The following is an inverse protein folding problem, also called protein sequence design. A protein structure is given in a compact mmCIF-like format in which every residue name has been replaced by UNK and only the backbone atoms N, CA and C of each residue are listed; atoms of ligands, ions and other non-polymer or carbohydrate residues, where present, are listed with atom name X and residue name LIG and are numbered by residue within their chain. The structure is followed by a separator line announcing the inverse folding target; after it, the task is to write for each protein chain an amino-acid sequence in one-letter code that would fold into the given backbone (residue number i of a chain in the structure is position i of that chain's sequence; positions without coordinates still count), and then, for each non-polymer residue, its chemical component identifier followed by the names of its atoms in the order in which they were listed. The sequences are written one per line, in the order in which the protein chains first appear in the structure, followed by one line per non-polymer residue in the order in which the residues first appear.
data_IF_871210397995
#
_entry.id   IF_871210397995
#
_cell.length_a   1.000
_cell.length_b   1.000
_cell.length_c   1.000
_cell.angle_alpha   90.00
_cell.angle_beta   90.00
_cell.angle_gamma   90.00
#
_symmetry.space_group_name_H-M   'P 1'
#
loop_
_entity.id
_entity.type
_entity.pdbx_description
1 polymer ?
#
# COMPACT_ATOMS: atom_id res chain seq x y z
N UNK A 1 62.35 -43.25 -33.47
CA UNK A 1 60.72 -43.63 -33.68
C UNK A 1 59.97 -43.93 -32.41
N UNK A 2 58.67 -42.84 -32.85
CA UNK A 2 57.49 -42.64 -32.31
C UNK A 2 57.70 -41.34 -32.72
N UNK A 3 57.20 -40.72 -33.09
CA UNK A 3 55.94 -39.15 -33.63
C UNK A 3 55.01 -39.85 -32.31
N UNK A 4 54.27 -38.49 -31.77
CA UNK A 4 53.28 -38.29 -31.26
C UNK A 4 53.01 -36.61 -31.44
N UNK A 5 52.34 -36.46 -32.82
CA UNK A 5 50.95 -35.29 -32.93
C UNK A 5 50.31 -34.89 -32.06
N UNK A 6 50.62 -33.82 -31.77
CA UNK A 6 49.69 -33.19 -30.30
C UNK A 6 49.04 -32.20 -31.31
N UNK A 7 47.59 -32.45 -32.05
CA UNK A 7 46.90 -31.91 -32.96
C UNK A 7 45.99 -30.93 -31.69
N UNK A 8 46.55 -29.32 -31.90
CA UNK A 8 45.84 -28.37 -31.19
C UNK A 8 44.75 -28.04 -32.11
N UNK A 9 43.37 -28.34 -31.46
CA UNK A 9 42.24 -28.31 -32.04
C UNK A 9 42.02 -26.13 -31.82
N UNK A 10 42.32 -25.33 -32.51
CA UNK A 10 41.98 -23.97 -31.86
C UNK A 10 40.53 -23.55 -32.43
N UNK A 11 39.36 -23.96 -31.40
CA UNK A 11 38.01 -23.42 -31.14
C UNK A 11 38.40 -22.06 -31.41
N UNK A 12 37.98 -21.81 -32.79
CA UNK A 12 37.77 -20.00 -32.63
C UNK A 12 36.33 -19.72 -32.47
N UNK A 13 36.10 -19.47 -30.93
CA UNK A 13 34.96 -18.60 -30.66
C UNK A 13 34.68 -17.43 -31.47
N UNK A 14 33.61 -17.96 -32.97
CA UNK A 14 33.35 -16.52 -33.62
C UNK A 14 32.33 -15.84 -32.64
N UNK A 15 32.38 -14.63 -31.39
CA UNK A 15 31.83 -13.46 -30.94
C UNK A 15 30.57 -13.20 -32.17
N UNK A 16 29.44 -14.05 -32.15
CA UNK A 16 28.31 -13.48 -33.26
C UNK A 16 27.59 -12.31 -32.19
N UNK A 17 27.85 -11.31 -32.41
CA UNK A 17 27.20 -10.20 -31.65
C UNK A 17 25.76 -10.00 -32.41
N UNK A 18 24.66 -11.26 -31.90
CA UNK A 18 23.27 -11.36 -31.66
C UNK A 18 22.37 -10.61 -31.52
N UNK A 19 21.28 -9.86 -31.38
CA UNK A 19 20.62 -9.83 -31.08
C UNK A 19 20.04 -9.73 -29.48
N UNK A 20 19.68 -7.64 -28.95
CA UNK A 20 18.94 -8.04 -27.83
C UNK A 20 17.56 -8.42 -27.85
N UNK A 21 17.77 -9.86 -28.03
CA UNK A 21 16.56 -10.81 -27.41
C UNK A 21 16.48 -10.64 -25.89
N UNK A 22 14.80 -9.96 -26.00
CA UNK A 22 14.12 -9.80 -24.43
C UNK A 22 14.25 -10.98 -23.96
N UNK A 23 15.25 -10.74 -23.07
CA UNK A 23 14.56 -12.25 -21.75
C UNK A 23 13.43 -12.01 -21.06
N UNK A 24 12.52 -12.72 -21.84
CA UNK A 24 11.19 -13.33 -21.01
C UNK A 24 11.92 -13.95 -20.11
N UNK A 25 12.00 -13.67 -18.75
CA UNK A 25 12.67 -14.16 -17.33
C UNK A 25 11.19 -15.20 -17.74
N UNK A 26 11.22 -16.55 -17.90
CA UNK A 26 10.01 -17.36 -17.42
C UNK A 26 9.71 -17.09 -16.30
N UNK A 27 8.46 -16.60 -15.50
CA UNK A 27 7.69 -16.76 -14.66
C UNK A 27 8.15 -17.92 -14.21
N UNK A 28 9.39 -18.41 -12.53
CA UNK A 28 9.30 -19.00 -12.26
C UNK A 28 7.94 -20.04 -12.30
N UNK A 29 8.08 -21.38 -12.94
CA UNK A 29 6.81 -22.14 -12.29
C UNK A 29 6.68 -22.82 -11.40
N UNK A 30 5.59 -22.02 -10.38
CA UNK A 30 5.17 -22.72 -9.13
C UNK A 30 5.94 -23.76 -9.16
N UNK A 31 6.42 -24.44 -8.02
CA UNK A 31 7.06 -25.52 -8.17
C UNK A 31 6.41 -26.93 -7.90
N UNK A 32 5.00 -26.70 -7.47
CA UNK A 32 3.74 -27.89 -6.91
C UNK A 32 2.55 -27.44 -7.75
N UNK A 33 2.33 -27.50 -8.50
CA UNK A 33 1.02 -27.43 -9.49
C UNK A 33 0.06 -25.82 -8.84
N UNK A 34 -0.01 -25.89 -7.59
CA UNK A 34 -0.85 -24.46 -6.86
C UNK A 34 -0.10 -23.45 -8.21
N UNK A 35 -1.57 -22.37 -8.45
CA UNK A 35 -2.07 -21.92 -9.24
C UNK A 35 -2.92 -20.20 -8.57
N UNK A 36 -2.81 -19.60 -9.20
CA UNK A 36 -3.06 -18.24 -8.79
C UNK A 36 -4.84 -18.03 -9.51
N UNK A 37 -6.11 -17.86 -9.15
CA UNK A 37 -7.09 -18.08 -9.91
C UNK A 37 -7.60 -16.38 -9.02
N UNK A 38 -7.69 -15.74 -10.38
CA UNK A 38 -8.38 -14.10 -10.34
C UNK A 38 -9.31 -14.12 -10.11
N UNK A 39 -9.90 -13.38 -8.80
CA UNK A 39 -11.07 -13.24 -8.10
C UNK A 39 -11.57 -11.89 -8.23
N UNK A 40 -11.06 -11.01 -8.65
CA UNK A 40 -10.88 -9.75 -9.37
C UNK A 40 -10.05 -9.17 -10.22
N UNK A 41 -9.67 -8.73 -11.45
CA UNK A 41 -9.36 -7.92 -12.84
C UNK A 41 -9.93 -6.37 -12.83
N UNK A 42 -9.16 -5.53 -12.14
CA UNK A 42 -9.87 -4.46 -12.66
C UNK A 42 -8.81 -3.17 -13.37
N UNK A 43 -9.25 -2.83 -14.22
CA UNK A 43 -8.44 -1.87 -15.34
C UNK A 43 -8.89 -0.63 -14.81
N UNK A 44 -7.84 0.30 -15.48
CA UNK A 44 -8.21 1.78 -14.86
C UNK A 44 -7.48 2.24 -15.49
N UNK A 45 -7.25 3.73 -16.26
CA UNK A 45 -6.77 5.12 -16.83
C UNK A 45 -6.78 5.85 -15.56
N UNK A 46 -5.70 7.23 -16.12
CA UNK A 46 -5.85 8.24 -15.81
C UNK A 46 -6.95 8.97 -15.97
N UNK A 47 -7.53 9.93 -15.67
CA UNK A 47 -8.67 10.43 -16.11
C UNK A 47 -7.83 12.51 -16.63
N UNK A 48 -6.59 12.52 -16.42
CA UNK A 48 -5.80 13.62 -16.95
C UNK A 48 -4.73 13.24 -17.59
N UNK A 49 -4.40 13.70 -18.68
CA UNK A 49 -3.10 13.29 -19.36
C UNK A 49 -1.95 13.15 -18.46
N UNK A 50 -1.63 14.73 -17.75
CA UNK A 50 -0.88 15.03 -16.40
C UNK A 50 -1.26 14.66 -15.27
N UNK A 51 -0.21 13.94 -14.65
CA UNK A 51 -1.11 13.68 -13.31
C UNK A 51 0.41 13.01 -12.32
N UNK A 52 -0.61 13.22 -11.20
CA UNK A 52 0.92 12.62 -9.98
C UNK A 52 0.17 11.47 -9.10
N UNK A 53 -1.03 11.79 -8.96
CA UNK A 53 -1.75 11.01 -7.80
C UNK A 53 -1.76 11.76 -6.44
N UNK A 54 -2.09 11.04 -5.57
CA UNK A 54 -2.70 9.87 -5.61
C UNK A 54 -4.22 8.93 -5.91
N UNK A 55 -3.80 8.26 -6.39
CA UNK A 55 -5.13 7.35 -7.05
C UNK A 55 -5.43 6.29 -6.02
N UNK A 56 -6.35 6.23 -5.71
CA UNK A 56 -7.06 5.01 -4.64
C UNK A 56 -8.07 4.01 -5.34
N UNK A 57 -7.52 2.87 -5.53
CA UNK A 57 -8.53 1.48 -5.67
C UNK A 57 -8.57 0.51 -4.46
N UNK A 58 -9.85 0.29 -4.40
CA UNK A 58 -10.24 -0.65 -2.78
C UNK A 58 -10.77 -1.87 -3.54
N UNK A 59 -10.39 -2.61 -2.98
CA UNK A 59 -10.66 -4.16 -3.07
C UNK A 59 -11.77 -4.34 -1.39
N UNK A 60 -12.50 -5.40 -1.65
CA UNK A 60 -13.52 -5.44 -0.88
C UNK A 60 -12.81 -6.40 0.03
N UNK A 61 -13.20 -6.69 1.56
CA UNK A 61 -12.74 -7.72 2.41
C UNK A 61 -13.50 -8.87 2.29
N UNK A 62 -12.58 -9.61 2.30
CA UNK A 62 -13.03 -11.61 1.78
C UNK A 62 -12.02 -12.32 2.47
N UNK A 63 -12.62 -13.38 2.85
CA UNK A 63 -12.52 -14.73 3.71
C UNK A 63 -11.52 -15.12 2.32
N UNK A 64 -10.47 -15.49 3.56
CA UNK A 64 -8.96 -16.30 2.50
C UNK A 64 -9.10 -17.38 2.88
N UNK A 65 -9.09 -18.50 1.98
CA UNK A 65 -8.93 -19.97 2.07
C UNK A 65 -7.21 -20.49 2.74
N UNK A 66 -6.94 -19.66 1.74
CA UNK A 66 -4.90 -20.34 1.52
C UNK A 66 -4.57 -18.84 1.72
N UNK A 67 -4.56 -17.92 0.75
CA UNK A 67 -3.59 -17.06 0.13
C UNK A 67 -4.26 -16.50 -0.80
N UNK A 68 -3.92 -14.69 -1.01
CA UNK A 68 -4.36 -13.88 -1.20
C UNK A 68 -3.62 -12.90 -2.22
N UNK A 69 -2.87 -12.49 -3.14
CA UNK A 69 -1.81 -11.90 -3.95
C UNK A 69 -2.82 -10.66 -4.50
N UNK A 70 -2.53 -9.16 -4.29
CA UNK A 70 -2.56 -8.45 -5.44
C UNK A 70 -1.29 -8.24 -5.87
N UNK A 71 -1.67 -7.73 -7.07
CA UNK A 71 -0.69 -7.61 -8.50
C UNK A 71 -1.26 -6.62 -8.78
N UNK A 72 -0.32 -5.29 -8.52
CA UNK A 72 -0.07 -4.01 -9.48
C UNK A 72 0.90 -4.09 -11.01
N UNK A 73 0.08 -3.53 -12.10
CA UNK A 73 0.66 -3.78 -13.38
C UNK A 73 0.19 -1.91 -13.98
N UNK A 74 1.18 -1.66 -14.50
CA UNK A 74 0.89 -0.43 -15.44
C UNK A 74 1.44 -0.50 -17.34
N UNK A 75 0.86 -0.61 -17.89
CA UNK A 75 0.98 -1.05 -19.04
C UNK A 75 0.67 0.48 -19.84
N UNK A 76 1.54 0.49 -21.16
CA UNK A 76 1.75 2.08 -21.99
C UNK A 76 2.91 2.28 -22.56
N UNK A 77 2.84 3.51 -23.31
CA UNK A 77 3.69 3.58 -24.24
C UNK A 77 5.06 3.46 -23.68
N UNK A 78 5.22 4.38 -22.61
CA UNK A 78 5.82 4.81 -21.75
C UNK A 78 6.62 4.44 -20.39
N UNK A 79 7.79 4.48 -20.28
CA UNK A 79 7.69 4.00 -18.74
C UNK A 79 7.25 4.95 -17.25
N UNK A 80 7.43 4.66 -16.46
CA UNK A 80 6.56 5.50 -15.21
C UNK A 80 6.97 5.31 -13.76
N UNK A 81 7.43 6.12 -13.22
CA UNK A 81 8.21 5.52 -12.03
C UNK A 81 7.16 5.75 -10.78
N UNK A 82 6.50 4.23 -10.44
CA UNK A 82 5.57 4.22 -9.78
C UNK A 82 5.81 3.91 -8.57
N UNK A 83 4.96 4.57 -7.71
CA UNK A 83 5.00 4.46 -6.29
C UNK A 83 3.74 3.95 -6.23
N UNK A 84 3.36 3.19 -4.97
CA UNK A 84 2.48 2.69 -4.51
C UNK A 84 2.79 2.15 -2.64
N UNK A 85 1.48 2.63 -2.24
CA UNK A 85 1.35 1.76 -0.91
C UNK A 85 -0.34 1.18 -0.68
N UNK A 86 0.00 -0.17 -0.19
CA UNK A 86 -1.33 -0.76 0.60
C UNK A 86 -1.94 0.15 1.90
N UNK A 87 -2.78 -0.07 2.31
CA UNK A 87 -3.27 0.14 3.37
C UNK A 87 -4.78 -0.09 3.86
N UNK A 88 -4.42 -0.59 4.84
CA UNK A 88 -6.12 -1.13 5.46
C UNK A 88 -6.88 -0.31 5.34
N UNK A 89 -8.48 -0.16 5.55
CA UNK A 89 -9.16 0.54 6.01
C UNK A 89 -9.10 1.13 7.23
N UNK A 90 -8.57 0.47 8.41
CA UNK A 90 -7.98 1.07 9.96
C UNK A 90 -6.67 1.87 9.60
N UNK A 91 -6.22 2.27 8.59
CA UNK A 91 -5.03 3.24 8.43
C UNK A 91 -3.63 3.04 8.72
N UNK A 92 -3.54 0.89 8.77
CA UNK A 92 -2.67 0.83 9.12
C UNK A 92 -1.83 0.33 7.53
N UNK A 93 -0.97 1.32 7.50
CA UNK A 93 0.23 0.97 6.01
C UNK A 93 0.70 -0.55 5.94
N UNK A 94 0.73 -0.93 5.02
CA UNK A 94 1.06 -2.57 5.11
C UNK A 94 2.26 -2.57 4.52
N UNK A 95 2.62 -1.72 3.28
CA UNK A 95 3.25 -1.73 2.37
C UNK A 95 3.26 -0.12 1.71
N UNK A 96 4.77 0.55 1.65
CA UNK A 96 4.63 1.53 0.75
C UNK A 96 5.81 1.33 -0.41
N UNK A 97 6.32 0.91 -1.32
CA UNK A 97 7.43 0.81 -2.46
C UNK A 97 7.13 1.44 -3.43
N UNK A 98 8.55 2.13 -4.12
CA UNK A 98 9.05 2.66 -4.86
C UNK A 98 9.05 1.69 -6.24
N UNK A 99 8.41 1.51 -7.57
CA UNK A 99 8.56 0.73 -8.65
C UNK A 99 9.44 1.85 -9.92
N UNK A 100 10.60 1.54 -9.59
CA UNK A 100 11.60 2.40 -11.07
C UNK A 100 12.40 3.92 -10.49
N UNK A 101 13.14 4.58 -10.95
CA UNK A 101 13.82 5.47 -10.53
C UNK A 101 13.17 6.39 -11.86
N UNK A 102 13.41 7.76 -11.70
CA UNK A 102 13.04 8.57 -12.63
C UNK A 102 14.33 8.54 -13.74
N UNK A 103 15.72 8.00 -13.81
CA UNK A 103 16.64 8.06 -14.08
C UNK A 103 16.54 7.18 -15.33
N UNK A 104 15.69 6.01 -15.11
CA UNK A 104 15.67 4.45 -15.66
C UNK A 104 14.28 5.23 -16.78
N UNK A 105 13.55 6.80 -16.77
CA UNK A 105 12.39 6.69 -17.92
C UNK A 105 12.73 7.13 -18.31
N UNK A 106 13.63 8.35 -18.23
CA UNK A 106 14.04 10.04 -19.16
C UNK A 106 13.10 10.76 -18.96
N UNK A 107 13.44 11.61 -18.77
CA UNK A 107 13.34 13.10 -18.64
C UNK A 107 11.88 14.12 -19.77
N UNK A 108 12.61 13.24 -20.87
CA UNK A 108 11.60 13.82 -22.25
C UNK A 108 10.65 12.66 -22.19
N UNK A 109 10.21 11.63 -21.63
CA UNK A 109 9.01 10.43 -21.99
C UNK A 109 7.69 11.61 -21.22
N UNK A 110 8.35 12.58 -20.27
CA UNK A 110 7.72 12.96 -19.68
C UNK A 110 7.67 14.52 -19.11
N UNK A 111 8.56 14.71 -20.43
CA UNK A 111 8.32 16.70 -20.55
C UNK A 111 7.12 17.51 -20.53
N UNK A 112 6.47 17.06 -21.52
CA UNK A 112 4.66 17.74 -21.38
C UNK A 112 4.12 17.80 -20.36
N UNK A 113 4.06 16.84 -19.39
CA UNK A 113 3.85 17.51 -18.35
C UNK A 113 4.19 17.65 -16.63
N UNK A 114 6.15 17.85 -16.96
CA UNK A 114 6.26 18.71 -16.15
C UNK A 114 6.77 19.76 -16.16
N UNK A 115 6.20 20.37 -17.45
CA UNK A 115 6.37 21.89 -18.39
C UNK A 115 7.84 22.01 -17.81
N UNK A 116 8.02 23.14 -18.88
CA UNK A 116 9.66 23.67 -18.51
C UNK A 116 9.89 24.46 -16.88
N UNK A 117 9.84 23.25 -15.83
CA UNK A 117 10.25 23.74 -14.74
C UNK A 117 11.68 24.19 -14.34
N UNK A 118 12.58 23.71 -15.37
CA UNK A 118 13.71 24.53 -15.71
C UNK A 118 13.90 25.89 -16.01
N UNK A 119 12.38 26.64 -16.39
CA UNK A 119 12.12 28.08 -16.92
C UNK A 119 12.09 29.03 -16.13
N UNK A 120 12.02 29.02 -14.63
CA UNK A 120 11.75 29.15 -13.35
C UNK A 120 12.56 28.93 -12.07
N UNK A 121 13.70 28.10 -11.93
CA UNK A 121 14.48 27.97 -11.41
C UNK A 121 16.39 28.17 -12.06
N UNK A 122 16.67 29.38 -12.64
CA UNK A 122 17.67 29.83 -13.06
C UNK A 122 17.83 30.00 -11.66
N UNK A 123 19.12 29.36 -11.45
CA UNK A 123 19.57 29.22 -10.04
C UNK A 123 20.21 30.76 -10.45
N UNK A 124 20.71 31.43 -9.80
CA UNK A 124 21.75 32.82 -9.73
C UNK A 124 23.14 32.50 -9.82
N UNK A 125 23.88 32.47 -10.89
CA UNK A 125 24.91 31.94 -11.04
C UNK A 125 25.96 32.97 -10.41
N UNK A 126 26.31 32.75 -9.23
CA UNK A 126 27.42 33.17 -8.48
C UNK A 126 28.53 34.05 -9.48
N UNK A 127 28.10 35.38 -9.64
CA UNK A 127 29.45 36.16 -10.32
C UNK A 127 29.49 37.50 -9.00
N UNK A 128 30.51 37.41 -8.37
CA UNK A 128 30.77 38.64 -7.11
C UNK A 128 30.96 39.68 -8.15
N UNK A 129 29.75 40.54 -7.90
CA UNK A 129 30.84 42.30 -7.60
C UNK A 129 29.58 43.00 -6.89
N UNK A 130 29.64 43.79 -5.73
CA UNK A 130 29.10 44.84 -5.22
C UNK A 130 27.88 45.63 -5.38
N UNK A 131 27.32 45.23 -4.67
CA UNK A 131 26.51 46.94 -3.49
C UNK A 131 24.86 47.02 -4.19
N UNK A 132 24.18 46.40 -3.33
CA UNK A 132 22.84 46.56 -3.73
C UNK A 132 21.77 46.03 -3.11
N UNK A 133 21.04 46.50 -1.68
CA UNK A 133 19.79 46.60 -0.74
C UNK A 133 19.04 45.25 -1.29
N UNK A 134 19.49 44.24 0.05
CA UNK A 134 18.47 43.30 0.01
C UNK A 134 16.93 43.50 0.42
N UNK A 135 16.05 42.99 -0.39
CA UNK A 135 14.86 43.07 0.05
C UNK A 135 14.27 41.63 0.81
N UNK A 136 14.17 42.02 1.41
CA UNK A 136 13.35 40.81 2.05
C UNK A 136 12.20 40.12 1.22
N UNK A 137 11.85 38.76 1.40
CA UNK A 137 11.00 38.38 0.88
C UNK A 137 10.32 37.86 2.08
N UNK A 138 9.42 38.73 2.79
CA UNK A 138 8.57 39.24 3.72
C UNK A 138 7.73 40.07 3.92
N UNK A 139 7.22 40.52 2.68
CA UNK A 139 6.23 41.39 2.09
C UNK A 139 5.05 41.01 1.60
N UNK A 140 4.94 39.70 1.76
CA UNK A 140 3.79 38.56 1.09
C UNK A 140 3.13 38.44 1.91
N UNK A 141 2.47 39.20 3.36
CA UNK A 141 1.81 38.78 3.46
C UNK A 141 0.56 39.03 3.82
N UNK A 142 -0.54 38.07 3.12
CA UNK A 142 -2.07 38.49 3.34
C UNK A 142 -2.12 39.36 3.81
N UNK A 143 -3.39 40.13 4.51
CA UNK A 143 -3.69 41.25 5.31
C UNK A 143 -5.05 39.96 5.91
N UNK A 144 -4.63 39.42 7.00
CA UNK A 144 -6.55 38.93 7.60
C UNK A 144 -8.00 40.19 7.09
N UNK A 145 -8.49 39.74 6.13
CA UNK A 145 -9.67 40.59 6.10
C UNK A 145 -10.22 40.45 4.51
N UNK A 146 -9.75 39.54 3.45
CA UNK A 146 -10.10 39.60 2.04
C UNK A 146 -11.37 38.35 2.04
N UNK A 147 -12.77 39.01 1.93
CA UNK A 147 -13.44 38.42 1.94
C UNK A 147 -14.03 37.55 0.20
N UNK A 148 -12.54 37.40 -0.48
CA UNK A 148 -12.53 37.06 -1.99
C UNK A 148 -11.35 35.54 -1.62
N UNK A 149 -10.51 34.89 -0.55
CA UNK A 149 -9.99 34.13 -0.64
C UNK A 149 -10.72 32.87 -1.05
N UNK A 150 -10.33 32.32 -2.59
CA UNK A 150 -11.13 31.17 -1.97
C UNK A 150 -10.97 30.05 -1.54
N UNK A 151 -11.65 29.56 -0.73
CA UNK A 151 -11.00 28.39 0.29
C UNK A 151 -10.76 27.25 -0.67
N UNK A 152 -9.21 26.64 -0.63
CA UNK A 152 -8.77 25.96 -1.18
C UNK A 152 -9.85 24.26 -0.72
N UNK A 153 -10.70 24.10 -1.63
CA UNK A 153 -11.10 23.08 -1.50
C UNK A 153 -10.24 22.01 -1.32
N UNK A 154 -9.85 21.27 -0.13
CA UNK A 154 -9.21 19.57 -0.15
C UNK A 154 -9.92 19.34 -1.84
N UNK A 155 -8.61 19.12 -2.76
CA UNK A 155 -9.67 18.89 -4.02
C UNK A 155 -9.41 17.31 -3.73
N UNK A 156 -10.96 16.59 -4.15
CA UNK A 156 -11.02 15.59 -4.04
C UNK A 156 -10.12 14.49 -4.89
N UNK A 157 -9.45 13.18 -4.53
CA UNK A 157 -8.36 12.54 -5.03
C UNK A 157 -8.87 12.14 -6.27
N UNK A 158 -7.89 12.40 -7.16
CA UNK A 158 -8.13 12.14 -8.69
C UNK A 158 -9.08 10.53 -8.68
N UNK A 159 -10.12 10.63 -9.08
CA UNK A 159 -10.56 9.24 -9.53
C UNK A 159 -10.04 8.97 -10.73
N UNK A 160 -9.35 7.21 -10.52
CA UNK A 160 -9.40 6.50 -12.18
C UNK A 160 -10.61 6.21 -12.83
N UNK A 161 -10.52 6.00 -14.20
CA UNK A 161 -11.49 6.02 -14.66
C UNK A 161 -11.48 4.23 -14.79
N UNK A 162 -12.17 3.74 -14.55
CA UNK A 162 -12.56 2.22 -15.25
C UNK A 162 -12.29 1.74 -17.43
N UNK A 163 -11.48 1.07 -16.98
CA UNK A 163 -11.23 0.07 -18.63
C UNK A 163 -11.70 -1.03 -19.13
N UNK A 164 -12.75 -0.72 -20.19
CA UNK A 164 -12.71 -2.27 -20.29
C UNK A 164 -11.82 -3.04 -21.33
N UNK A 165 -11.08 -2.31 -22.15
CA UNK A 165 -9.75 -2.81 -23.27
C UNK A 165 -9.35 -3.86 -22.51
N UNK A 166 -8.77 -4.52 -23.73
CA UNK A 166 -7.28 -5.23 -23.23
C UNK A 166 -6.27 -4.42 -23.29
N UNK A 167 -5.29 -4.36 -23.09
CA UNK A 167 -4.11 -3.52 -23.07
C UNK A 167 -3.48 -3.94 -24.90
N UNK A 168 -4.33 -4.34 -25.82
CA UNK A 168 -3.48 -4.42 -26.96
C UNK A 168 -3.17 -3.66 -27.81
N UNK A 169 -0.97 -4.29 -27.95
CA UNK A 169 -0.24 -3.81 -28.30
C UNK A 169 1.27 -2.85 -27.08
N UNK A 170 0.52 -3.07 -25.86
CA UNK A 170 1.70 -2.43 -25.10
C UNK A 170 2.26 -3.73 -24.20
N UNK A 171 3.65 -3.81 -25.18
CA UNK A 171 4.36 -5.30 -24.89
C UNK A 171 5.07 -4.78 -22.92
N UNK A 172 4.96 -3.98 -22.42
CA UNK A 172 5.92 -4.00 -21.16
C UNK A 172 5.26 -3.45 -20.21
N UNK A 173 4.84 -4.57 -19.05
CA UNK A 173 5.08 -3.91 -17.71
C UNK A 173 5.99 -3.39 -17.05
N UNK A 174 5.57 -1.69 -16.94
CA UNK A 174 6.92 -0.69 -16.54
C UNK A 174 7.02 -0.68 -15.36
N UNK A 175 5.95 -1.40 -14.40
CA UNK A 175 6.50 -1.61 -13.06
C UNK A 175 5.74 -2.80 -12.71
N UNK A 176 5.92 -4.21 -11.86
CA UNK A 176 5.31 -4.57 -11.31
C UNK A 176 5.50 -4.80 -9.59
N UNK A 177 4.33 -4.70 -8.96
CA UNK A 177 4.49 -4.96 -7.18
C UNK A 177 2.95 -5.50 -6.99
N UNK A 178 3.56 -6.75 -6.16
CA UNK A 178 2.74 -7.51 -5.50
C UNK A 178 2.98 -7.64 -3.85
N UNK A 179 1.18 -8.09 -3.51
CA UNK A 179 1.48 -8.59 -2.03
C UNK A 179 0.62 -9.28 -1.57
N UNK A 180 1.16 -10.01 -0.63
CA UNK A 180 0.77 -11.31 -0.26
C UNK A 180 0.44 -11.41 0.55
N UNK A 181 -0.98 -12.11 1.46
CA UNK A 181 -1.80 -12.61 2.25
C UNK A 181 -1.97 -13.77 2.36
N UNK A 182 -1.32 -14.24 3.48
CA UNK A 182 -1.35 -15.86 3.62
C UNK A 182 -2.16 -16.06 4.85
N UNK A 183 -2.66 -17.21 5.08
CA UNK A 183 -3.52 -17.67 6.57
C UNK A 183 -2.09 -18.45 7.08
N UNK A 184 -1.30 -17.63 8.22
CA UNK A 184 -1.47 -18.72 9.08
C UNK A 184 0.17 -18.96 9.02
N UNK A 185 1.56 -18.40 8.20
CA UNK A 185 2.60 -18.67 8.22
C UNK A 185 3.95 -17.47 7.65
N UNK A 186 4.72 -17.40 7.97
CA UNK A 186 5.83 -16.29 7.47
C UNK A 186 6.03 -16.92 5.84
N UNK A 187 5.49 -15.57 4.92
CA UNK A 187 5.60 -15.42 3.33
C UNK A 187 6.95 -15.40 3.05
N UNK A 188 8.15 -15.65 3.30
CA UNK A 188 9.04 -15.50 2.77
C UNK A 188 9.59 -16.74 1.97
N UNK A 189 9.23 -16.58 0.46
CA UNK A 189 9.63 -17.49 -0.45
C UNK A 189 8.63 -18.31 -1.19
N UNK A 190 7.15 -18.23 -1.29
CA UNK A 190 6.40 -19.41 -2.14
C UNK A 190 6.37 -19.33 -3.36
N UNK A 191 7.15 -18.15 -3.76
CA UNK A 191 7.40 -18.22 -5.60
C UNK A 191 8.88 -18.02 -6.02
N UNK A 192 9.78 -18.09 -5.14
CA UNK A 192 11.26 -17.36 -5.12
C UNK A 192 11.43 -15.65 -5.66
N UNK A 193 10.66 -15.24 -5.59
CA UNK A 193 10.34 -13.35 -5.51
C UNK A 193 10.37 -13.10 -3.83
N UNK A 194 11.87 -12.02 -4.07
CA UNK A 194 11.88 -11.50 -2.63
C UNK A 194 10.81 -10.67 -2.07
N UNK A 195 10.31 -11.59 -1.28
CA UNK A 195 8.85 -11.64 -0.34
C UNK A 195 9.47 -10.72 1.03
N UNK A 196 9.06 -9.68 1.35
CA UNK A 196 9.21 -9.05 2.85
C UNK A 196 8.56 -9.63 3.54
N UNK A 197 8.81 -9.85 4.99
CA UNK A 197 8.32 -10.81 5.84
C UNK A 197 7.61 -9.24 6.58
N UNK A 198 6.10 -9.47 6.93
CA UNK A 198 5.59 -8.92 7.80
C UNK A 198 4.92 -9.89 8.67
N UNK A 199 5.39 -9.61 9.69
CA UNK A 199 4.92 -11.14 10.48
C UNK A 199 3.46 -10.54 11.53
N UNK A 200 3.20 -9.32 11.15
CA UNK A 200 2.30 -8.72 11.58
C UNK A 200 0.54 -8.78 10.52
N UNK A 201 0.49 -9.66 9.96
CA UNK A 201 -1.00 -10.21 9.50
C UNK A 201 -1.56 -10.86 10.48
N UNK A 202 -2.38 -10.17 11.58
CA UNK A 202 -3.53 -10.40 12.45
C UNK A 202 -4.41 -11.21 11.58
N UNK A 203 -5.26 -11.96 12.39
CA UNK A 203 -6.44 -12.75 11.76
C UNK A 203 -7.81 -12.00 10.84
N UNK A 204 -7.30 -10.78 10.72
CA UNK A 204 -8.21 -10.09 9.87
C UNK A 204 -8.12 -9.64 8.37
N UNK A 205 -7.41 -10.78 7.49
CA UNK A 205 -6.87 -11.05 6.13
C UNK A 205 -7.98 -10.86 5.41
N UNK A 206 -9.18 -10.71 6.12
CA UNK A 206 -10.87 -10.00 5.52
C UNK A 206 -11.18 -8.86 5.54
N UNK A 207 -10.24 -7.99 5.63
CA UNK A 207 -10.35 -6.31 5.98
C UNK A 207 -10.08 -5.63 4.74
N UNK A 208 -10.79 -4.51 4.26
CA UNK A 208 -11.05 -4.10 3.16
C UNK A 208 -9.48 -3.55 2.53
N UNK A 209 -9.19 -3.71 1.25
CA UNK A 209 -7.58 -3.34 1.06
C UNK A 209 -7.73 -2.00 0.30
N UNK A 210 -6.83 -0.93 0.78
CA UNK A 210 -6.74 0.02 -0.45
C UNK A 210 -5.42 0.42 -0.67
N UNK A 211 -5.70 0.48 -2.07
CA UNK A 211 -4.22 -0.09 -2.91
C UNK A 211 -3.98 2.01 -3.81
N UNK A 212 -2.94 2.52 -3.14
CA UNK A 212 -2.64 3.87 -3.57
C UNK A 212 -1.57 3.85 -4.44
N UNK A 213 -1.75 4.50 -5.23
CA UNK A 213 -0.65 4.34 -6.37
C UNK A 213 -0.74 6.38 -6.50
N UNK A 214 0.89 6.86 -6.90
CA UNK A 214 1.26 7.84 -7.00
C UNK A 214 2.89 7.99 -7.95
N UNK A 215 2.91 8.98 -8.36
CA UNK A 215 3.90 9.28 -9.38
C UNK A 215 4.88 10.55 -7.94
N UNK A 216 6.14 10.69 -8.21
CA UNK A 216 7.10 11.30 -7.47
C UNK A 216 7.17 12.85 -8.74
N UNK A 217 6.60 13.06 -9.39
CA UNK A 217 6.48 14.29 -10.16
C UNK A 217 5.11 14.13 -11.03
N UNK A 218 4.75 15.29 -11.90
CA UNK A 218 3.68 15.12 -13.11
C UNK A 218 4.48 14.28 -13.74
N UNK A 219 3.55 13.05 -14.16
CA UNK A 219 3.73 12.10 -15.37
C UNK A 219 2.58 12.20 -16.52
N UNK A 220 3.04 11.78 -17.87
CA UNK A 220 2.23 11.87 -18.88
C UNK A 220 1.96 10.57 -18.55
N UNK A 221 0.81 10.53 -18.29
CA UNK A 221 -0.07 8.81 -18.32
C UNK A 221 -0.84 8.79 -19.72
N UNK A 222 -1.23 9.44 -20.59
CA UNK A 222 -1.76 9.08 -22.02
C UNK A 222 -1.49 7.81 -22.30
N UNK A 223 -2.43 7.11 -22.91
CA UNK A 223 -2.24 5.65 -22.98
C UNK A 223 -1.12 5.03 -21.82
N UNK A 224 -1.68 5.36 -20.41
CA UNK A 224 -1.18 4.41 -19.75
C UNK A 224 -2.27 3.85 -19.02
N UNK A 225 -2.63 2.15 -19.01
CA UNK A 225 -3.55 1.43 -18.41
C UNK A 225 -2.97 0.64 -16.94
N UNK A 226 -3.45 1.39 -15.62
CA UNK A 226 -3.47 0.46 -14.54
C UNK A 226 -3.79 -0.97 -14.61
N UNK A 227 -3.65 -2.03 -14.06
CA UNK A 227 -4.30 -3.12 -13.93
C UNK A 227 -4.20 -3.44 -12.70
N UNK A 228 -5.22 -3.76 -11.75
CA UNK A 228 -5.11 -4.35 -10.38
C UNK A 228 -5.56 -6.19 -10.72
N UNK A 229 -4.69 -6.72 -10.34
CA UNK A 229 -5.50 -8.23 -10.13
C UNK A 229 -5.29 -8.78 -8.63
N UNK A 230 -6.74 -8.66 -8.04
CA UNK A 230 -7.21 -9.39 -6.81
C UNK A 230 -6.86 -11.02 -6.96
N UNK A 231 -6.25 -11.86 -6.57
CA UNK A 231 -6.33 -13.52 -6.58
C UNK A 231 -5.89 -14.53 -6.00
N UNK A 232 -6.84 -15.24 -5.79
CA UNK A 232 -6.61 -16.53 -4.58
C UNK A 232 -5.56 -17.40 -5.13
N UNK A 233 -4.96 -18.18 -4.17
CA UNK A 233 -4.33 -18.92 -3.95
C UNK A 233 -5.01 -20.43 -4.30
N UNK A 234 -4.87 -21.03 -5.33
CA UNK A 234 -5.93 -22.59 -5.51
C UNK A 234 -4.64 -23.61 -5.63
N UNK A 235 -4.43 -23.96 -4.27
CA UNK A 235 -3.85 -25.58 -4.35
C UNK A 235 -3.76 -26.60 -5.08
N UNK A 236 -3.06 -27.12 -5.85
CA UNK A 236 -3.04 -28.19 -6.22
C UNK A 236 -3.66 -29.29 -5.09
N UNK A 237 -4.26 -30.59 -4.93
CA UNK A 237 -4.65 -31.24 -4.47
C UNK A 237 -5.49 -31.46 -3.23
N UNK A 238 -5.64 -32.17 -1.99
CA UNK A 238 -6.61 -31.97 -1.23
C UNK A 238 -5.86 -30.77 -0.12
N UNK A 239 -6.79 -30.24 0.84
CA UNK A 239 -6.70 -29.12 1.85
C UNK A 239 -4.99 -30.13 2.80
N UNK A 240 -5.33 -31.24 3.42
CA UNK A 240 -4.52 -32.14 4.17
C UNK A 240 -2.86 -32.03 3.00
N UNK A 241 -2.95 -32.33 1.92
CA UNK A 241 -2.10 -32.60 1.00
C UNK A 241 -1.19 -31.52 0.99
N UNK A 242 -1.82 -30.15 0.69
CA UNK A 242 -1.22 -28.81 0.40
C UNK A 242 -0.77 -28.51 1.49
N UNK A 243 -1.52 -28.80 2.92
CA UNK A 243 -0.99 -28.38 4.13
C UNK A 243 0.48 -28.98 4.96
N UNK A 244 0.34 -30.01 4.29
CA UNK A 244 1.98 -30.63 4.42
C UNK A 244 2.89 -30.54 3.23
N UNK A 245 2.57 -30.19 2.18
CA UNK A 245 3.50 -29.68 1.03
C UNK A 245 4.10 -28.36 1.65
N UNK A 246 3.03 -27.67 2.10
CA UNK A 246 3.36 -26.11 2.93
C UNK A 246 4.36 -26.03 4.07
N UNK A 247 3.99 -27.28 4.99
CA UNK A 247 4.86 -27.47 6.43
C UNK A 247 6.47 -27.56 5.86
N UNK A 248 6.35 -28.61 4.51
CA UNK A 248 7.63 -28.83 4.26
C UNK A 248 8.67 -28.16 3.37
N UNK A 249 7.83 -27.29 3.11
CA UNK A 249 8.39 -25.86 2.20
C UNK A 249 9.13 -24.91 3.01
N UNK A 250 8.32 -24.92 4.47
CA UNK A 250 8.79 -24.03 5.34
C UNK A 250 9.68 -24.53 6.49
N UNK A 251 9.52 -25.79 6.59
CA UNK A 251 11.12 -26.16 6.88
C UNK A 251 12.20 -26.56 6.25
N UNK A 252 12.46 -26.78 5.06
CA UNK A 252 13.43 -26.50 3.80
C UNK A 252 14.04 -24.80 4.19
N UNK A 253 13.11 -24.13 3.72
CA UNK A 253 13.30 -22.35 3.61
C UNK A 253 14.20 -21.95 5.43
N UNK A 254 13.61 -22.74 6.14
CA UNK A 254 14.22 -22.42 7.48
C UNK A 254 15.58 -22.99 7.85
N UNK A 255 15.72 -24.38 7.58
CA UNK A 255 17.47 -24.45 6.80
C UNK A 255 18.20 -23.92 6.19
N UNK A 256 17.48 -23.85 4.85
CA UNK A 256 18.29 -23.00 4.28
C UNK A 256 18.54 -21.31 4.59
N UNK A 257 17.95 -20.70 5.55
CA UNK A 257 17.78 -19.81 5.89
C UNK A 257 18.81 -19.60 7.03
N UNK A 258 18.93 -20.75 7.85
CA UNK A 258 19.68 -21.06 9.04
C UNK A 258 21.12 -21.19 8.50
N UNK A 259 21.31 -22.10 7.24
CA UNK A 259 22.62 -21.94 6.53
C UNK A 259 22.98 -20.78 5.57
N UNK A 260 22.34 -20.41 5.57
CA UNK A 260 22.50 -18.86 5.11
C UNK A 260 23.53 -17.93 5.96
N UNK A 261 22.56 -17.61 7.15
CA UNK A 261 22.78 -17.18 8.38
C UNK A 261 24.55 -17.75 8.84
N UNK A 262 24.61 -18.48 9.16
CA UNK A 262 26.20 -19.32 9.44
C UNK A 262 26.90 -19.19 8.67
N UNK A 263 26.52 -19.53 7.50
CA UNK A 263 27.45 -18.80 6.40
C UNK A 263 28.21 -17.49 6.88
N UNK A 264 26.94 -16.60 6.68
CA UNK A 264 27.42 -15.23 6.60
C UNK A 264 28.37 -14.53 7.98
N UNK A 265 27.82 -15.21 9.14
CA UNK A 265 28.54 -15.22 10.36
C UNK A 265 30.35 -15.56 10.27
N UNK A 266 30.38 -16.73 9.78
CA UNK A 266 31.50 -17.64 9.26
C UNK A 266 32.35 -16.89 8.53
N UNK A 267 31.58 -15.67 8.05
CA UNK A 267 32.51 -14.92 6.82
C UNK A 267 32.98 -13.77 7.80
N UNK A 268 31.67 -12.93 8.68
CA UNK A 268 31.81 -11.88 9.49
C UNK A 268 33.25 -12.51 10.41
N UNK A 269 32.90 -13.42 11.24
CA UNK A 269 33.98 -14.19 11.89
C UNK A 269 35.53 -14.34 11.77
N UNK A 270 35.52 -14.76 10.09
CA UNK A 270 37.12 -14.82 9.50
C UNK A 270 37.51 -13.54 9.06
N UNK A 271 36.67 -12.43 8.89
CA UNK A 271 37.13 -11.17 8.54
C UNK A 271 37.18 -10.46 9.90
N UNK A 272 36.50 -10.63 10.98
CA UNK A 272 37.04 -10.33 12.56
C UNK A 272 38.29 -10.70 12.66
N UNK A 273 38.33 -11.86 12.45
CA UNK A 273 39.82 -12.47 12.99
C UNK A 273 41.03 -11.80 12.01
N UNK A 274 40.84 -11.60 10.76
CA UNK A 274 41.78 -11.19 9.85
C UNK A 274 42.03 -9.51 9.85
N UNK A 275 40.79 -8.69 10.71
CA UNK A 275 41.35 -7.52 10.78
C UNK A 275 42.30 -7.65 12.60
N UNK A 276 41.82 -8.87 13.12
CA UNK A 276 42.38 -8.62 14.51
C UNK A 276 44.01 -8.42 14.21
N UNK A 277 44.32 -9.44 13.14
CA UNK A 277 46.02 -9.77 12.39
C UNK A 277 46.44 -8.57 11.81
N UNK A 278 45.86 -7.89 11.15
CA UNK A 278 46.20 -6.62 9.91
C UNK A 278 45.26 -5.13 10.49
N UNK A 279 45.61 -5.10 12.04
CA UNK A 279 44.72 -3.50 12.21
C UNK A 279 44.96 -2.64 11.46
N UNK A 280 45.79 -2.33 10.50
CA UNK A 280 45.93 -1.13 9.36
C UNK A 280 45.78 -1.50 8.38
N UNK A 281 44.88 -2.38 7.67
CA UNK A 281 44.63 -3.12 6.43
C UNK A 281 43.04 -1.74 6.43
N UNK A 282 43.60 -0.93 4.93
CA UNK A 282 42.85 -0.10 5.02
C UNK A 282 40.82 -0.68 5.20
N UNK A 283 40.72 -1.87 4.74
CA UNK A 283 39.08 -2.26 4.95
C UNK A 283 39.55 -2.38 5.92
N UNK A 284 39.92 -2.54 6.93
CA UNK A 284 39.49 -3.10 8.62
C UNK A 284 39.52 -1.70 9.78
N UNK A 285 40.28 -0.34 8.68
CA UNK A 285 40.31 0.83 9.55
C UNK A 285 38.40 1.51 9.09
N UNK A 286 38.45 1.54 7.86
CA UNK A 286 37.02 1.66 7.04
C UNK A 286 35.74 0.90 8.16
N UNK A 287 36.08 -0.50 8.13
CA UNK A 287 34.78 -1.27 8.56
C UNK A 287 34.74 -0.76 10.24
N UNK A 288 35.61 -0.95 11.30
CA UNK A 288 35.86 -0.05 12.36
C UNK A 288 34.98 1.13 12.79
N UNK A 289 34.97 2.00 11.66
CA UNK A 289 34.26 3.17 11.60
C UNK A 289 32.59 2.95 11.43
N UNK A 290 31.90 2.32 10.74
CA UNK A 290 30.83 1.70 10.49
C UNK A 290 30.01 0.87 11.43
N UNK A 291 30.67 0.22 12.51
CA UNK A 291 30.06 -0.69 13.37
C UNK A 291 28.94 -0.02 14.29
N UNK A 292 27.92 -1.08 14.69
CA UNK A 292 26.46 0.04 15.49
C UNK A 292 26.96 -0.54 16.76
N UNK A 293 28.31 -0.05 17.29
CA UNK A 293 28.82 0.44 18.94
C UNK A 293 29.54 2.06 18.74
N UNK A 294 29.55 2.40 17.68
CA UNK A 294 29.27 3.89 17.69
C UNK A 294 28.43 4.39 18.55
N UNK A 295 28.17 5.69 19.82
CA UNK A 295 27.58 5.74 20.43
C UNK A 295 26.64 6.52 19.61
N UNK A 296 25.37 7.06 19.25
CA UNK A 296 24.97 7.62 17.85
C UNK A 296 25.40 9.71 18.65
N UNK A 297 25.32 10.42 17.63
CA UNK A 297 26.18 11.64 17.81
C UNK A 297 25.28 12.10 18.61
N UNK A 298 25.76 13.65 19.03
CA UNK A 298 25.18 14.27 20.12
C UNK A 298 23.89 14.71 19.71
N UNK A 299 22.22 15.00 20.27
CA UNK A 299 21.12 15.23 19.90
C UNK A 299 21.52 16.80 19.11
N UNK A 300 20.81 16.54 18.41
CA UNK A 300 20.85 17.78 17.53
C UNK A 300 19.84 18.77 18.02
N UNK A 301 20.39 19.51 18.38
CA UNK A 301 19.12 21.01 18.96
C UNK A 301 18.07 21.53 17.87
N UNK A 302 17.07 21.11 18.37
CA UNK A 302 15.74 20.96 17.17
C UNK A 302 15.30 22.74 17.70
N UNK A 303 15.20 23.49 16.75
CA UNK A 303 14.23 24.75 17.22
C UNK A 303 12.49 24.27 17.09
N UNK A 304 11.86 23.89 17.83
CA UNK A 304 10.70 23.51 17.98
C UNK A 304 9.72 24.65 17.53
N UNK A 305 8.88 23.84 16.65
CA UNK A 305 7.81 24.83 15.88
C UNK A 305 6.58 24.94 16.86
N UNK A 306 5.89 25.62 16.66
CA UNK A 306 5.12 26.64 17.31
C UNK A 306 3.84 25.06 17.22
N UNK A 307 3.34 24.67 18.49
CA UNK A 307 2.70 23.75 18.37
C UNK A 307 1.08 24.31 17.98
N UNK A 308 0.95 23.01 17.31
CA UNK A 308 -0.29 23.01 16.36
C UNK A 308 -1.96 23.01 17.15
N UNK A 309 -1.86 22.44 18.55
CA UNK A 309 -3.07 22.47 19.16
C UNK A 309 -2.36 21.84 20.77
N UNK A 310 -3.89 22.46 21.52
CA UNK A 310 -3.36 22.08 22.96
C UNK A 310 -3.49 20.83 23.34
N UNK A 311 -3.71 19.63 22.92
CA UNK A 311 -3.64 18.51 22.73
C UNK A 311 -2.81 17.31 21.97
N UNK A 312 -1.59 18.09 22.02
CA UNK A 312 -0.21 17.57 21.70
C UNK A 312 0.80 17.32 22.69
N UNK A 313 1.69 16.86 22.47
CA UNK A 313 3.18 16.63 23.29
C UNK A 313 4.16 16.44 22.17
N UNK A 314 5.02 17.97 22.31
CA UNK A 314 6.08 17.81 21.64
C UNK A 314 7.17 16.75 22.00
N UNK A 315 7.53 15.47 20.84
CA UNK A 315 8.90 14.90 21.52
C UNK A 315 9.73 15.54 20.22
N UNK A 316 10.70 15.24 21.24
CA UNK A 316 12.23 15.86 20.81
C UNK A 316 12.71 14.82 19.55
N UNK A 317 13.39 15.23 18.51
CA UNK A 317 14.20 14.10 17.44
C UNK A 317 15.00 13.00 18.31
N UNK A 318 15.29 12.16 17.35
CA UNK A 318 16.55 11.27 18.16
C UNK A 318 16.89 10.31 16.96
N UNK A 319 18.12 10.45 17.55
CA UNK A 319 18.97 9.19 16.50
C UNK A 319 18.33 8.11 16.52
N UNK A 320 18.32 7.37 14.85
CA UNK A 320 17.86 5.81 15.13
C UNK A 320 18.61 5.27 13.98
N UNK A 321 19.77 4.47 14.55
CA UNK A 321 20.32 3.21 13.15
C UNK A 321 19.67 3.05 12.33
N UNK A 322 19.91 3.23 10.87
CA UNK A 322 19.43 2.61 10.26
C UNK A 322 20.50 1.77 9.48
N UNK A 323 19.55 0.67 9.30
CA UNK A 323 20.34 -0.81 9.09
C UNK A 323 20.73 -0.85 7.08
N UNK A 324 20.40 -0.37 6.87
CA UNK A 324 20.08 -0.18 5.30
C UNK A 324 21.55 0.72 4.86
N UNK A 325 21.63 1.61 5.87
CA UNK A 325 22.93 2.77 5.84
C UNK A 325 23.75 2.65 6.35
N UNK A 326 23.30 2.00 7.16
CA UNK A 326 24.83 1.17 8.41
C UNK A 326 25.56 2.69 9.31
N UNK A 327 24.50 3.01 9.59
CA UNK A 327 24.69 4.82 9.85
C UNK A 327 23.55 5.01 10.74
N UNK A 328 23.64 6.24 12.26
CA UNK A 328 22.33 6.98 12.88
C UNK A 328 22.23 8.28 11.94
N UNK A 329 20.62 7.94 11.77
CA UNK A 329 20.18 8.54 11.19
C UNK A 329 18.98 9.90 11.87
N UNK A 330 19.16 10.86 11.38
CA UNK A 330 18.33 11.75 13.00
C UNK A 330 16.69 12.06 12.23
N UNK A 331 15.97 11.62 13.34
CA UNK A 331 14.40 11.11 13.31
C UNK A 331 14.43 12.28 13.59
N UNK A 332 13.73 13.73 13.06
CA UNK A 332 13.07 15.08 13.40
C UNK A 332 11.90 15.07 14.64
N UNK A 333 12.26 15.68 15.56
CA UNK A 333 10.84 15.80 16.62
C UNK A 333 9.75 15.77 15.70
N UNK A 334 8.38 15.66 16.96
CA UNK A 334 6.94 15.69 15.66
C UNK A 334 6.42 15.49 17.22
N UNK A 335 5.14 16.55 16.72
CA UNK A 335 4.00 16.22 17.86
C UNK A 335 3.18 15.03 18.03
N UNK A 336 2.58 14.67 19.08
CA UNK A 336 1.91 13.28 19.58
C UNK A 336 0.46 13.74 19.96
N UNK A 337 -0.25 13.13 19.86
CA UNK A 337 -1.23 13.62 20.62
C UNK A 337 -1.15 12.85 22.32
N UNK A 338 -1.27 13.69 22.71
CA UNK A 338 -1.53 13.81 24.60
C UNK A 338 -2.51 12.24 24.75
N UNK A 339 -2.23 11.33 25.32
CA UNK A 339 -2.87 9.81 25.42
C UNK A 339 -4.24 10.75 26.43
N UNK A 340 -5.64 10.47 25.95
CA UNK A 340 -6.77 10.99 26.34
C UNK A 340 -6.31 10.36 28.02
N UNK A 341 -7.16 11.22 28.80
CA UNK A 341 -6.62 10.94 30.55
C UNK A 341 -7.53 9.81 30.89
N UNK A 342 -7.04 8.81 31.40
CA UNK A 342 -7.77 7.85 31.31
C UNK A 342 -9.20 7.93 31.79
N UNK A 343 -10.00 7.36 31.08
CA UNK A 343 -11.47 7.50 31.85
C UNK A 343 -11.33 7.06 32.77
N UNK A 344 -12.45 7.45 33.97
CA UNK A 344 -12.51 6.40 35.39
C UNK A 344 -13.26 5.29 34.90
N UNK A 345 -12.36 4.09 35.18
CA UNK A 345 -12.58 3.34 35.00
C UNK A 345 -14.19 3.09 35.46
N UNK A 346 -15.39 2.47 34.82
CA UNK A 346 -16.67 2.17 35.01
C UNK A 346 -16.97 1.49 36.59
N UNK A 347 -16.98 2.46 37.42
CA UNK A 347 -17.26 1.90 38.81
C UNK A 347 -17.89 0.83 38.81
N UNK A 348 -17.03 0.02 39.09
CA UNK A 348 -17.14 -1.67 39.19
C UNK A 348 -17.99 -1.55 41.03
N UNK A 349 -19.44 -1.72 40.39
CA UNK A 349 -19.92 -1.92 41.78
C UNK A 349 -19.68 -3.50 42.39
N UNK A 350 -19.00 -4.23 43.25
CA UNK A 350 -18.87 -5.21 43.98
C UNK A 350 -20.12 -5.32 44.37
N UNK A 351 -21.17 -6.40 43.44
CA UNK A 351 -21.96 -6.97 44.17
C UNK A 351 -21.70 -7.53 45.63
N UNK A 352 -21.91 -7.81 46.55
CA UNK A 352 -21.57 -8.99 47.58
C UNK A 352 -21.59 -10.36 47.09
N UNK A 353 -20.59 -11.33 47.21
CA UNK A 353 -20.96 -12.77 46.79
C UNK A 353 -22.33 -12.95 47.72
N UNK A 354 -23.26 -14.05 46.69
CA UNK A 354 -24.21 -14.23 46.92
C UNK A 354 -23.94 -15.21 47.69
N UNK A 355 -24.67 -16.27 48.56
CA UNK A 355 -24.27 -17.49 49.50
C UNK A 355 -24.58 -18.01 48.13
N UNK A 356 -23.75 -19.27 48.69
CA UNK A 356 -23.55 -21.04 47.55
C UNK A 356 -24.76 -21.26 47.39
N UNK A 357 -25.13 -21.65 45.78
CA UNK A 357 -26.48 -22.08 45.61
C UNK A 357 -26.37 -23.71 45.92
N UNK A 358 -27.77 -24.03 46.77
CA UNK A 358 -27.87 -25.69 47.07
C UNK A 358 -27.02 -26.24 45.85
N UNK A 359 -26.78 -27.51 45.96
CA UNK A 359 -26.42 -28.15 45.04
C UNK A 359 -26.99 -28.70 43.99
N UNK A 360 -27.04 -28.46 42.75
CA UNK A 360 -27.74 -28.29 41.74
C UNK A 360 -28.24 -29.98 41.72
N UNK A 361 -29.32 -30.13 41.10
CA UNK A 361 -29.24 -32.02 40.41
C UNK A 361 -28.34 -32.05 39.25
N UNK A 362 -28.31 -32.82 38.85
CA UNK A 362 -27.37 -33.46 37.80
C UNK A 362 -27.84 -32.78 36.41
N UNK A 363 -26.97 -32.34 35.80
CA UNK A 363 -27.70 -32.08 33.98
C UNK A 363 -28.35 -32.38 33.61
N UNK A 364 -29.24 -31.97 32.97
CA UNK A 364 -29.54 -32.61 31.79
C UNK A 364 -29.06 -32.94 30.47
N UNK A 365 -28.92 -33.62 29.55
CA UNK A 365 -28.83 -33.62 28.26
C UNK A 365 -28.93 -32.32 27.36
N UNK A 366 -27.64 -31.79 26.96
CA UNK A 366 -27.20 -30.11 26.39
C UNK A 366 -28.43 -30.19 25.15
N UNK A 367 -30.07 -29.42 25.48
CA UNK A 367 -30.60 -28.70 24.52
C UNK A 367 -29.65 -28.24 23.35
N UNK A 368 -30.02 -28.52 22.02
CA UNK A 368 -29.60 -27.09 21.26
C UNK A 368 -29.41 -25.89 21.68
N UNK A 369 -28.27 -25.07 21.10
CA UNK A 369 -28.27 -23.99 21.63
C UNK A 369 -28.84 -23.61 20.68
N UNK A 370 -30.18 -22.92 20.92
CA UNK A 370 -31.23 -22.08 19.72
C UNK A 370 -30.85 -20.37 20.04
N UNK A 371 -29.79 -20.09 18.62
CA UNK A 371 -29.02 -19.01 18.47
C UNK A 371 -29.92 -17.65 18.42
N UNK A 372 -30.16 -16.70 19.61
CA UNK A 372 -30.99 -15.60 20.46
C UNK A 372 -30.37 -14.54 19.32
N UNK A 373 -31.96 -14.89 18.59
CA UNK A 373 -31.18 -13.51 17.58
C UNK A 373 -32.08 -12.15 17.74
N UNK A 374 -31.27 -11.43 17.84
CA UNK A 374 -31.05 -10.33 18.95
C UNK A 374 -31.78 -8.78 17.76
N UNK A 375 -32.89 -9.07 17.64
CA UNK A 375 -34.08 -8.21 16.95
C UNK A 375 -33.57 -6.37 17.79
N UNK A 376 -32.27 -5.86 16.76
CA UNK A 376 -32.38 -4.53 16.95
C UNK A 376 -33.24 -3.99 15.98
N UNK A 377 -34.50 -2.84 17.13
CA UNK A 377 -35.03 -2.25 16.38
C UNK A 377 -34.29 -0.93 15.66
N UNK A 378 -34.41 -0.48 14.36
CA UNK A 378 -33.81 0.51 13.52
C UNK A 378 -34.60 1.43 13.71
N UNK A 379 -34.12 2.87 14.54
CA UNK A 379 -34.38 4.10 14.50
C UNK A 379 -35.60 4.33 12.53
N UNK A 380 -36.12 5.34 12.86
CA UNK A 380 -36.55 5.13 11.13
C UNK A 380 -35.32 6.67 10.40
N UNK A 381 -35.12 6.41 8.97
CA UNK A 381 -34.48 7.38 8.89
C UNK A 381 -34.69 8.58 9.10
N UNK A 382 -34.32 9.76 9.20
CA UNK A 382 -34.01 10.79 8.67
C UNK A 382 -34.66 11.32 7.54
N UNK A 383 -36.06 12.60 7.85
CA UNK A 383 -36.04 13.25 6.56
C UNK A 383 -35.17 12.87 5.09
N UNK A 384 -35.12 13.33 4.22
CA UNK A 384 -34.03 13.58 3.24
C UNK A 384 -33.65 14.67 3.27
N UNK A 385 -32.19 14.99 2.75
CA UNK A 385 -31.76 16.88 2.83
C UNK A 385 -32.08 17.25 1.51
N UNK A 386 -32.25 18.50 1.23
CA UNK A 386 -32.30 19.16 0.25
C UNK A 386 -30.85 19.18 -0.50
N UNK A 387 -30.48 19.01 -1.58
CA UNK A 387 -29.20 18.98 -2.05
C UNK A 387 -28.81 19.69 -3.25
N UNK A 388 -27.74 20.51 -3.21
CA UNK A 388 -27.47 21.72 -4.44
C UNK A 388 -27.10 20.65 -5.43
N UNK A 389 -27.68 20.22 -6.80
CA UNK A 389 -27.34 19.81 -7.84
C UNK A 389 -26.02 20.59 -8.37
N UNK A 390 -24.56 20.15 -8.39
CA UNK A 390 -23.75 20.89 -8.84
C UNK A 390 -23.96 20.20 -11.17
N UNK A 391 -23.23 21.06 -11.26
CA UNK A 391 -23.59 21.42 -12.93
C UNK A 391 -23.09 19.94 -13.15
N UNK A 392 -23.19 19.53 -14.51
CA UNK A 392 -22.88 17.95 -14.37
C UNK A 392 -21.36 17.92 -15.21
N UNK A 393 -20.69 17.13 -15.18
CA UNK A 393 -19.00 16.92 -15.50
C UNK A 393 -19.57 16.61 -17.16
N UNK A 394 -18.86 17.17 -18.08
CA UNK A 394 -18.80 16.90 -19.75
C UNK A 394 -18.79 15.57 -20.06
N UNK A 395 -18.69 14.78 -19.18
CA UNK A 395 -18.19 13.01 -19.32
C UNK A 395 -20.17 12.57 -20.11
N UNK A 396 -20.01 12.48 -21.47
CA UNK A 396 -21.00 11.72 -21.92
C UNK A 396 -21.57 10.79 -20.78
N UNK A 397 -23.08 10.26 -20.68
CA UNK A 397 -23.71 9.45 -20.12
C UNK A 397 -23.82 9.55 -18.31
N UNK A 398 -23.37 10.02 -17.84
CA UNK A 398 -23.44 10.83 -16.07
C UNK A 398 -24.62 10.83 -15.78
N UNK A 399 -25.16 10.55 -14.70
CA UNK A 399 -26.59 10.46 -13.94
C UNK A 399 -26.12 10.64 -12.68
N UNK A 400 -27.23 11.47 -12.37
CA UNK A 400 -27.25 12.73 -10.76
C UNK A 400 -27.19 11.34 -10.14
N UNK A 401 -26.84 10.75 -8.80
CA UNK A 401 -27.27 10.09 -8.07
C UNK A 401 -27.52 11.13 -6.62
N UNK A 402 -29.17 11.15 -6.57
CA UNK A 402 -29.24 11.73 -5.05
C UNK A 402 -29.04 11.02 -4.03
N UNK A 403 -28.19 11.66 -3.30
CA UNK A 403 -27.97 11.71 -1.53
C UNK A 403 -28.96 10.89 -0.86
N UNK A 404 -28.24 10.28 0.38
CA UNK A 404 -29.36 9.05 0.90
C UNK A 404 -28.93 8.87 1.99
N UNK A 405 -29.95 8.51 3.08
CA UNK A 405 -29.42 8.05 4.31
C UNK A 405 -28.67 6.72 4.21
N UNK A 406 -27.97 6.71 4.72
CA UNK A 406 -26.79 4.90 5.00
C UNK A 406 -27.66 4.43 6.53
N UNK A 407 -27.47 3.23 6.50
CA UNK A 407 -27.36 2.71 8.08
C UNK A 407 -25.76 2.35 8.45
N UNK A 408 -25.48 2.82 9.00
CA UNK A 408 -23.82 2.13 9.60
C UNK A 408 -24.19 1.64 11.19
N UNK A 409 -24.09 0.40 11.30
CA UNK A 409 -24.41 -0.30 12.66
C UNK A 409 -25.56 0.01 13.03
N UNK A 410 -25.54 0.98 13.71
CA UNK A 410 -26.55 1.35 14.21
C UNK A 410 -27.32 2.87 14.11
N UNK A 411 -26.41 3.61 13.42
CA UNK A 411 -27.06 5.11 13.39
C UNK A 411 -27.05 5.58 11.43
N UNK A 412 -27.76 6.28 11.15
CA UNK A 412 -28.05 6.54 9.99
C UNK A 412 -26.79 8.28 9.67
N UNK A 413 -26.26 7.88 9.06
CA UNK A 413 -25.35 8.54 7.82
C UNK A 413 -25.57 8.93 6.50
N UNK A 414 -25.38 10.66 6.31
CA UNK A 414 -25.96 10.64 5.20
C UNK A 414 -25.01 11.24 3.74
N UNK A 415 -24.92 10.03 3.05
CA UNK A 415 -24.01 10.12 2.09
C UNK A 415 -24.77 11.45 0.79
N UNK A 416 -23.66 12.29 0.75
CA UNK A 416 -24.32 13.20 -0.15
C UNK A 416 -24.15 12.63 -1.55
N UNK A 417 -25.10 13.09 -2.70
CA UNK A 417 -25.48 12.52 -4.13
C UNK A 417 -24.31 13.06 -4.85
N UNK A 418 -24.03 12.61 -5.76
CA UNK A 418 -22.61 12.76 -7.06
C UNK A 418 -23.17 11.87 -8.29
N UNK A 419 -22.15 12.84 -8.98
CA UNK A 419 -22.75 12.38 -10.28
C UNK A 419 -22.00 10.82 -10.74
N UNK A 420 -22.41 10.15 -11.09
CA UNK A 420 -21.51 8.97 -11.75
C UNK A 420 -22.24 8.08 -13.22
N UNK A 421 -21.34 7.34 -13.25
CA UNK A 421 -21.53 6.72 -14.46
C UNK A 421 -22.11 5.46 -14.67
N UNK A 422 -23.36 5.39 -14.83
CA UNK A 422 -24.18 3.96 -15.13
C UNK A 422 -23.16 2.88 -15.18
N UNK A 423 -23.42 1.54 -14.25
CA UNK A 423 -22.77 0.55 -14.54
C UNK A 423 -22.75 -0.37 -16.09
N UNK A 424 -24.43 0.05 -16.81
CA UNK A 424 -24.50 -0.42 -17.94
C UNK A 424 -25.28 0.85 -18.49
N UNK A 425 -25.62 0.23 -19.69
CA UNK A 425 -26.51 0.73 -20.48
C UNK A 425 -27.76 0.55 -20.34
N UNK A 426 -29.08 1.72 -19.54
CA UNK A 426 -30.10 1.19 -19.54
C UNK A 426 -30.06 0.77 -17.80
N UNK A 427 -29.04 0.90 -16.85
CA UNK A 427 -29.00 0.84 -15.15
C UNK A 427 -29.22 2.24 -14.76
N UNK A 428 -30.53 2.60 -13.52
CA UNK A 428 -30.61 3.55 -13.02
C UNK A 428 -30.30 2.99 -11.84
N UNK A 429 -30.37 4.22 -10.90
CA UNK A 429 -30.08 4.49 -9.52
C UNK A 429 -31.44 3.95 -8.91
N UNK A 430 -31.21 3.29 -7.68
CA UNK A 430 -32.32 3.32 -6.72
C UNK A 430 -31.94 3.51 -5.42
N UNK A 431 -32.36 4.58 -4.49
CA UNK A 431 -31.71 5.33 -3.36
C UNK A 431 -32.40 3.87 -2.61
N UNK A 432 -31.56 3.84 -1.33
CA UNK A 432 -31.72 2.64 -0.13
C UNK A 432 -33.08 3.07 0.35
N UNK A 433 -33.65 2.11 0.68
CA UNK A 433 -35.09 1.59 1.47
C UNK A 433 -35.54 1.01 2.52
N UNK A 434 -35.70 0.96 3.74
CA UNK A 434 -36.27 0.73 4.53
C UNK A 434 -37.52 -0.19 4.17
N UNK A 435 -37.50 -1.06 4.57
CA UNK A 435 -38.83 -2.30 4.09
C UNK A 435 -39.64 -3.17 5.79
N UNK A 436 -40.89 -3.27 5.96
CA UNK A 436 -41.29 -3.80 6.66
C UNK A 436 -41.27 -5.48 6.35
N UNK A 437 -40.97 -6.62 7.43
CA UNK A 437 -41.15 -7.73 6.75
C UNK A 437 -41.22 -8.08 8.27
N UNK A 438 -42.85 -9.03 8.47
CA UNK A 438 -42.86 -9.44 9.45
C UNK A 438 -42.48 -8.74 11.02
N UNK A 439 -43.00 -7.42 11.19
CA UNK A 439 -42.62 -6.87 12.34
C UNK A 439 -40.95 -6.25 12.29
N UNK A 440 -40.53 -7.14 11.48
CA UNK A 440 -38.87 -6.35 11.15
C UNK A 440 -38.57 -5.33 9.88
N UNK A 441 -38.19 -4.28 10.62
CA UNK A 441 -37.12 -3.51 9.59
C UNK A 441 -36.21 -3.58 8.76
N UNK A 442 -36.08 -3.72 7.56
CA UNK A 442 -34.77 -4.59 6.57
C UNK A 442 -34.54 -3.28 5.98
N UNK A 443 -33.04 -3.16 6.24
CA UNK A 443 -32.81 -1.81 4.90
C UNK A 443 -32.22 -2.39 3.92
N UNK A 444 -32.63 -2.10 2.96
CA UNK A 444 -32.17 -2.48 1.76
C UNK A 444 -30.90 -1.35 1.17
N UNK A 445 -29.55 -1.68 0.99
CA UNK A 445 -28.76 -0.78 0.68
C UNK A 445 -28.87 -0.46 -1.29
N UNK A 446 -29.62 1.06 -1.31
CA UNK A 446 -29.39 1.70 -2.51
C UNK A 446 -28.25 0.73 -3.66
N UNK A 447 -28.62 1.53 -4.97
CA UNK A 447 -27.52 0.59 -6.19
C UNK A 447 -28.11 1.07 -7.14
N UNK A 448 -27.58 0.15 -8.14
CA UNK A 448 -27.78 -0.08 -9.46
C UNK A 448 -28.88 -1.25 -10.03
N UNK A 449 -29.96 -1.10 -10.64
CA UNK A 449 -30.94 -1.82 -11.03
C UNK A 449 -30.77 -1.75 -12.91
N UNK A 450 -30.28 -3.03 -13.75
CA UNK A 450 -30.76 -3.11 -14.97
C UNK A 450 -32.15 -3.02 -15.36
N UNK A 451 -32.99 -2.53 -16.08
CA UNK A 451 -33.76 -1.90 -16.70
C UNK A 451 -33.88 -2.76 -18.21
N UNK A 452 -34.30 -4.14 -17.97
CA UNK A 452 -33.86 -4.59 -19.39
C UNK A 452 -35.48 -5.32 -19.93
#
# INVERSE_FOLDING_TARGET
MRERLLVLALAIVTTACGGGGESVRPTAATPDGDHWESVQDLRFVAPARCATGPFEVRFPAREITWARRLTIEAYGPRRIPLHYSIVRRDGDSIRSELSGSWDDVGPEAHARCRGDVTTTIAAPSASSASGGEILRASDAVTRPGDPAAPELALSAMPELVPHAGEPDGYVVALSQGYAYFTRGVPTRYADGIHTYQYDDTPRDAAAEIVVRIWLSAPGDLDGIVFRFRDQDLVPDGSPEEYAARFAARVESERVRVAEHHATVRAEEEREVARCQREPEEARCVARRVQHPGQPPPPPLVELQPPTPSADVDWVPGFWRFDQTLLDYVWVPGTFVLRPAPPQPAPEVVVRAPEPPPPPMPPPPPPEPTATREIDVAIPPPPPPRAEVIPVPPRVPGVVWVAGAWRLEGRAWVWVPGAWQLPPSAGARPIAPTVRERSGVRIYVPGGWIDIR
#
